data_IF_702389102417
#
_entry.id   IF_702389102417
#
_cell.length_a   1.000
_cell.length_b   1.000
_cell.length_c   1.000
_cell.angle_alpha   90.00
_cell.angle_beta   90.00
_cell.angle_gamma   90.00
#
_symmetry.space_group_name_H-M   'P 1'
#
loop_
_entity.id
_entity.type
_entity.pdbx_description
1 polymer ?
#
# COMPACT_ATOMS: atom_id res chain seq x y z
N UNK A 1 3.62 -18.58 1.38
CA UNK A 1 2.63 -17.80 1.16
C UNK A 1 1.77 -16.92 2.03
N UNK A 2 1.59 -15.75 2.11
CA UNK A 2 1.01 -15.18 2.79
C UNK A 2 -0.16 -14.62 2.24
N UNK A 3 -1.37 -14.42 2.90
CA UNK A 3 -2.67 -14.47 2.38
C UNK A 3 -3.58 -13.47 2.92
N UNK A 4 -2.90 -12.36 3.74
CA UNK A 4 -2.99 -11.18 4.60
C UNK A 4 -3.31 -10.35 3.46
N UNK A 5 -4.27 -8.90 3.90
CA UNK A 5 -4.56 -7.72 3.50
C UNK A 5 -4.05 -6.69 4.20
N UNK A 6 -3.36 -5.64 3.91
CA UNK A 6 -2.65 -4.50 4.98
C UNK A 6 -4.13 -2.94 4.72
N UNK A 7 -4.48 -3.04 5.53
CA UNK A 7 -5.18 -1.47 5.92
C UNK A 7 -3.90 -0.89 6.58
N UNK A 8 -4.09 0.42 5.79
CA UNK A 8 -3.21 1.71 6.10
C UNK A 8 -3.81 2.85 6.36
N UNK A 9 -4.03 2.82 7.51
CA UNK A 9 -4.74 4.04 8.17
C UNK A 9 -4.38 4.62 9.87
N UNK A 10 -4.29 6.01 9.74
CA UNK A 10 -3.69 6.21 11.28
C UNK A 10 -4.70 5.78 12.24
N UNK A 11 -6.06 6.05 12.14
CA UNK A 11 -7.04 6.08 12.77
C UNK A 11 -8.79 4.86 12.56
N UNK A 12 -8.42 4.69 11.49
CA UNK A 12 -9.64 3.62 11.03
C UNK A 12 -9.29 1.94 11.06
N UNK A 13 -10.41 1.46 11.26
CA UNK A 13 -10.53 -0.36 11.44
C UNK A 13 -10.77 -0.66 10.00
N UNK A 14 -10.49 -1.72 9.23
CA UNK A 14 -10.56 -2.05 7.97
C UNK A 14 -12.34 -2.80 8.12
N UNK A 15 -12.67 -3.16 6.88
CA UNK A 15 -14.31 -3.79 6.65
C UNK A 15 -14.55 -4.71 7.48
N UNK A 16 -15.57 -5.70 7.65
CA UNK A 16 -15.91 -6.39 7.81
C UNK A 16 -16.21 -7.51 6.40
N UNK A 17 -15.10 -8.01 5.99
CA UNK A 17 -15.27 -8.06 4.63
C UNK A 17 -14.98 -9.59 4.18
N UNK A 18 -14.66 -10.40 5.62
CA UNK A 18 -13.52 -11.95 5.55
C UNK A 18 -12.14 -11.99 5.03
N UNK A 19 -11.71 -10.75 4.75
CA UNK A 19 -10.23 -10.58 4.85
C UNK A 19 -9.82 -10.69 6.06
N UNK A 20 -8.87 -11.79 6.00
CA UNK A 20 -7.35 -11.23 7.26
C UNK A 20 -7.14 -9.89 7.21
N UNK A 21 -7.20 -9.21 8.00
CA UNK A 21 -6.71 -7.63 7.72
C UNK A 21 -5.31 -7.60 9.07
N UNK A 22 -3.96 -7.31 8.47
CA UNK A 22 -3.89 -6.51 9.30
C UNK A 22 -4.09 -4.88 9.24
N UNK A 23 -3.49 -4.30 10.33
CA UNK A 23 -3.35 -2.57 10.21
C UNK A 23 -2.27 -1.91 10.68
N UNK A 24 -1.62 -1.03 9.68
CA UNK A 24 -0.52 -0.46 9.63
C UNK A 24 -1.01 0.96 9.92
N UNK A 25 -0.60 1.74 10.97
CA UNK A 25 -1.32 3.03 11.66
C UNK A 25 0.25 4.06 11.11
N UNK A 26 0.79 3.68 10.11
CA UNK A 26 2.18 4.64 9.96
C UNK A 26 2.96 3.51 8.54
N UNK A 27 3.33 4.87 7.90
CA UNK A 27 4.21 4.06 7.37
C UNK A 27 5.40 3.29 7.47
N UNK A 28 6.27 3.32 8.06
CA UNK A 28 7.29 2.84 9.18
C UNK A 28 6.37 1.14 9.12
N UNK A 29 5.27 1.43 9.94
CA UNK A 29 4.84 -0.21 10.63
C UNK A 29 3.82 -0.92 9.53
N UNK A 30 3.91 -0.27 8.66
CA UNK A 30 3.89 -1.24 6.74
C UNK A 30 4.45 -1.51 5.98
N UNK A 31 6.10 -1.09 6.77
CA UNK A 31 7.19 -1.52 6.15
C UNK A 31 7.80 -3.07 6.97
N UNK A 32 7.62 -2.97 8.32
CA UNK A 32 7.72 -3.54 8.91
C UNK A 32 7.06 -5.00 9.03
N UNK A 33 5.58 -4.76 8.55
CA UNK A 33 5.10 -5.62 8.71
C UNK A 33 4.86 -6.22 7.19
N UNK A 34 5.46 -6.08 6.23
CA UNK A 34 5.49 -6.26 5.06
C UNK A 34 6.81 -7.30 4.96
N UNK A 35 8.46 -6.76 5.80
CA UNK A 35 9.22 -7.33 6.39
C UNK A 35 9.37 -8.75 6.79
N UNK A 36 8.31 -8.95 7.66
CA UNK A 36 8.08 -10.04 9.20
C UNK A 36 7.01 -11.06 8.22
N UNK A 37 5.68 -10.62 7.41
CA UNK A 37 4.96 -11.29 6.60
C UNK A 37 5.10 -11.49 5.15
N UNK A 38 5.89 -10.91 4.62
CA UNK A 38 5.88 -11.00 2.74
C UNK A 38 5.15 -9.47 2.44
N UNK A 39 4.49 -9.84 1.21
CA UNK A 39 4.06 -9.16 0.44
C UNK A 39 2.24 -9.46 0.67
N UNK A 40 1.50 -8.49 1.16
CA UNK A 40 0.38 -8.60 1.23
C UNK A 40 -0.58 -8.83 -0.20
N UNK A 41 -1.45 -9.56 -0.37
CA UNK A 41 -2.32 -9.86 -1.56
C UNK A 41 -3.21 -8.68 -2.01
N UNK A 42 -3.69 -7.71 -0.85
CA UNK A 42 -4.29 -6.68 -1.33
C UNK A 42 -3.89 -5.51 -0.28
N UNK A 43 -3.89 -4.36 -0.19
CA UNK A 43 -3.75 -3.20 0.17
C UNK A 43 -4.98 -2.27 0.52
N UNK A 44 -4.92 -1.76 1.04
CA UNK A 44 -6.12 -0.45 1.36
C UNK A 44 -5.68 0.69 1.66
N UNK A 45 -5.76 1.70 0.82
CA UNK A 45 -4.49 2.80 1.57
C UNK A 45 -5.63 4.38 1.99
N UNK A 46 -5.07 4.53 3.06
CA UNK A 46 -5.16 6.28 3.19
C UNK A 46 -3.65 6.79 3.21
N UNK A 47 -4.31 8.14 2.44
CA UNK A 47 -3.12 9.22 2.14
C UNK A 47 -2.69 9.83 3.70
N UNK A 48 -3.22 10.45 4.02
CA UNK A 48 -2.29 11.22 5.36
C UNK A 48 -2.55 10.11 6.80
N UNK A 49 -1.53 9.73 7.48
CA UNK A 49 -1.18 8.85 8.50
C UNK A 49 -0.53 9.46 9.54
N UNK A 50 -1.03 11.10 10.00
CA UNK A 50 -0.54 11.94 10.99
C UNK A 50 0.49 12.41 11.02
N UNK A 51 0.67 13.72 11.29
CA UNK A 51 2.20 14.52 11.25
C UNK A 51 2.13 14.86 9.67
N UNK A 52 3.66 14.71 9.36
CA UNK A 52 4.20 14.90 7.85
C UNK A 52 3.81 12.81 7.06
N UNK A 53 3.50 12.05 7.81
CA UNK A 53 3.85 10.58 7.39
C UNK A 53 2.59 10.54 6.51
N UNK A 54 2.92 9.84 5.33
CA UNK A 54 1.75 9.28 4.34
C UNK A 54 2.07 8.38 3.53
N UNK A 55 0.91 7.70 3.20
CA UNK A 55 1.59 5.93 2.05
C UNK A 55 2.04 6.34 1.19
N UNK A 56 2.26 7.17 0.25
CA UNK A 56 3.77 7.76 -0.33
C UNK A 56 4.74 7.35 0.00
N UNK A 57 5.22 7.50 1.23
CA UNK A 57 6.69 7.46 1.69
C UNK A 57 6.37 5.91 1.58
N UNK A 58 5.64 5.25 1.66
CA UNK A 58 5.45 3.51 2.08
C UNK A 58 5.44 3.19 0.67
N UNK A 59 4.59 3.54 -0.29
CA UNK A 59 4.52 3.41 -2.08
C UNK A 59 5.60 3.71 -2.34
N UNK A 60 6.31 4.66 -2.22
CA UNK A 60 7.89 4.65 -2.90
C UNK A 60 8.93 3.03 -2.37
N UNK A 61 9.07 3.90 -1.17
CA UNK A 61 9.59 2.38 -0.46
C UNK A 61 9.27 1.19 -1.34
N UNK A 62 7.93 0.39 -1.27
CA UNK A 62 7.98 -0.44 -1.99
C UNK A 62 8.13 -0.97 -3.35
N UNK A 63 7.69 0.14 -4.05
CA UNK A 63 7.82 0.55 -5.36
C UNK A 63 9.50 0.30 -5.87
N UNK A 64 10.24 0.61 -4.87
CA UNK A 64 11.91 0.52 -5.10
C UNK A 64 12.46 -0.66 -4.64
N UNK A 65 11.80 -1.20 -3.90
CA UNK A 65 12.29 -3.10 -3.88
C UNK A 65 11.63 -3.88 -5.36
N UNK A 66 10.46 -3.26 -5.59
CA UNK A 66 10.08 -4.21 -6.74
C UNK A 66 10.76 -3.90 -7.77
N UNK A 67 11.19 -2.87 -8.47
CA UNK A 67 12.16 -2.20 -9.29
C UNK A 67 13.48 -3.11 -9.01
N UNK A 68 14.12 -2.61 -8.10
CA UNK A 68 15.02 -3.56 -7.88
C UNK A 68 15.44 -5.21 -7.87
N UNK A 69 14.04 -5.90 -7.49
CA UNK A 69 14.26 -6.90 -7.74
C UNK A 69 13.60 -7.56 -9.10
N UNK A 70 13.29 -6.71 -10.13
CA UNK A 70 12.18 -6.81 -11.30
C UNK A 70 11.27 -7.22 -11.02
N UNK A 71 10.25 -7.52 -10.16
CA UNK A 71 8.62 -7.97 -9.89
C UNK A 71 7.84 -6.72 -10.28
N UNK A 72 7.06 -7.56 -9.98
CA UNK A 72 5.61 -7.20 -10.60
C UNK A 72 4.92 -6.95 -9.55
N UNK A 73 3.88 -6.18 -9.16
CA UNK A 73 3.30 -5.74 -8.31
C UNK A 73 2.25 -6.88 -7.90
N UNK A 74 2.75 -7.24 -6.26
CA UNK A 74 2.24 -8.24 -5.78
C UNK A 74 1.00 -8.16 -5.24
N UNK A 75 0.35 -7.60 -5.22
CA UNK A 75 -0.85 -6.96 -4.64
C UNK A 75 -2.23 -5.73 -5.11
N UNK A 76 -3.10 -6.58 -5.12
CA UNK A 76 -4.41 -5.50 -5.58
C UNK A 76 -4.40 -4.70 -4.59
N UNK A 77 -5.11 -3.58 -4.94
CA UNK A 77 -5.02 -2.20 -4.14
C UNK A 77 -6.94 -1.25 -4.23
N UNK A 78 -6.63 -0.47 -3.48
CA UNK A 78 -7.93 0.79 -3.52
C UNK A 78 -7.25 1.81 -2.71
N UNK A 79 -8.20 2.81 -2.92
CA UNK A 79 -7.46 3.99 -2.34
C UNK A 79 -9.23 4.54 -1.11
N UNK A 80 -8.75 4.57 -0.14
CA UNK A 80 -10.02 5.15 0.79
C UNK A 80 -10.15 6.47 1.60
N UNK A 81 -8.91 7.28 1.20
CA UNK A 81 -8.72 8.62 1.48
C UNK A 81 -9.63 9.44 1.28
N UNK A 82 -10.10 10.29 2.22
CA UNK A 82 -10.68 11.45 2.00
C UNK A 82 -10.23 12.61 1.66
N UNK A 83 -8.94 12.71 1.24
CA UNK A 83 -8.11 13.51 0.52
C UNK A 83 -8.03 13.25 -0.71
N UNK A 84 -8.64 14.34 -1.40
CA UNK A 84 -8.67 13.84 -3.05
C UNK A 84 -7.64 14.22 -3.88
N UNK A 85 -6.46 15.32 -3.33
CA UNK A 85 -5.17 15.35 -3.90
C UNK A 85 -4.15 14.20 -3.76
N UNK A 86 -4.14 13.34 -2.53
CA UNK A 86 -3.43 12.50 -1.83
C UNK A 86 -4.00 11.31 -2.69
N UNK A 87 -5.50 11.00 -2.86
CA UNK A 87 -5.79 9.88 -3.52
C UNK A 87 -5.77 9.73 -4.89
N UNK A 88 -5.36 11.12 -5.60
CA UNK A 88 -5.10 10.94 -6.97
C UNK A 88 -3.77 10.86 -7.20
N UNK A 89 -2.95 11.24 -6.36
CA UNK A 89 -1.70 10.92 -6.55
C UNK A 89 -0.83 9.44 -5.99
N UNK A 90 -1.49 8.97 -5.19
CA UNK A 90 -1.53 7.54 -5.14
C UNK A 90 -1.93 6.39 -6.24
N UNK A 91 -3.30 7.13 -6.83
CA UNK A 91 -3.42 6.52 -7.60
C UNK A 91 -2.85 5.90 -9.03
N UNK A 92 -2.29 7.66 -9.44
CA UNK A 92 -0.99 7.82 -10.35
C UNK A 92 -0.14 7.27 -10.03
N UNK A 93 0.97 7.41 -9.20
CA UNK A 93 1.95 6.55 -8.85
C UNK A 93 1.82 5.15 -9.48
N UNK A 94 0.96 4.37 -9.02
CA UNK A 94 0.44 2.83 -8.86
C UNK A 94 0.17 2.47 -9.95
N UNK A 95 -1.01 3.04 -10.75
CA UNK A 95 -1.27 3.20 -11.93
C UNK A 95 0.28 3.29 -13.17
N UNK A 96 0.86 3.94 -12.90
CA UNK A 96 2.17 4.31 -13.62
C UNK A 96 2.72 2.92 -13.45
N UNK A 97 3.53 2.57 -12.43
CA UNK A 97 4.45 1.54 -12.20
C UNK A 97 3.60 0.22 -13.17
N UNK A 98 2.12 -0.09 -13.08
CA UNK A 98 1.45 -1.07 -13.80
C UNK A 98 1.55 -0.90 -14.86
N UNK A 99 1.81 0.65 -15.68
CA UNK A 99 1.95 0.59 -17.11
C UNK A 99 3.18 -0.01 -17.47
N UNK A 100 4.10 0.59 -16.85
CA UNK A 100 5.63 0.55 -17.19
C UNK A 100 5.61 -1.19 -17.33
N UNK A 101 5.45 -2.00 -16.39
CA UNK A 101 5.27 -3.23 -16.21
C UNK A 101 4.91 -4.08 -17.68
N UNK A 102 3.44 -3.79 -17.79
CA UNK A 102 2.70 -4.16 -19.11
C UNK A 102 4.06 -4.02 -20.24
N UNK A 103 4.55 -3.41 -20.64
CA UNK A 103 5.15 -2.78 -21.57
C UNK A 103 6.54 -3.44 -21.70
N UNK A 104 7.21 -3.78 -20.24
CA UNK A 104 8.44 -4.48 -20.00
C UNK A 104 8.41 -6.02 -20.19
#
# INVERSE_FOLDING_TARGET
MTNYALFIDDERYPPDDGRIWMIARSSDEALMLIERHGWPMYVSFDHDLGGEDTSMRFIRAALDRLLDNGDQLPFAWTVHSQNPVGRDNIVALLQAFERVQRVG
#
